data_IF_308676638601
#
_entry.id   IF_308676638601
#
_cell.length_a   1.000
_cell.length_b   1.000
_cell.length_c   1.000
_cell.angle_alpha   90.00
_cell.angle_beta   90.00
_cell.angle_gamma   90.00
#
_symmetry.space_group_name_H-M   'P 1'
#
loop_
_entity.id
_entity.type
_entity.pdbx_description
1 polymer ?
#
# COMPACT_ATOMS: atom_id res chain seq x y z
N UNK A 1 -12.60 0.78 5.38
CA UNK A 1 -11.64 0.46 4.27
C UNK A 1 -12.07 1.27 2.65
N UNK A 2 -11.50 2.34 1.97
CA UNK A 2 -12.10 2.28 0.85
C UNK A 2 -11.64 1.99 -0.47
N UNK A 3 -11.89 1.11 -1.06
CA UNK A 3 -11.25 0.27 -2.28
C UNK A 3 -10.82 1.67 -3.34
N UNK A 4 -9.33 1.46 -3.83
CA UNK A 4 -8.97 2.12 -4.97
C UNK A 4 -9.71 1.85 -6.29
N UNK A 5 -10.37 2.26 -7.42
CA UNK A 5 -10.32 1.28 -8.11
C UNK A 5 -10.12 1.39 -9.58
N UNK A 6 -9.90 0.64 -10.11
CA UNK A 6 -8.57 0.73 -11.55
C UNK A 6 -7.38 0.21 -11.71
N UNK A 7 -6.60 0.33 -12.58
CA UNK A 7 -5.27 -0.38 -12.27
C UNK A 7 -4.62 0.23 -11.20
N UNK A 8 -3.75 -0.52 -10.66
CA UNK A 8 -2.85 -0.26 -9.50
C UNK A 8 -1.41 0.82 -9.87
N UNK A 9 -1.74 1.82 -9.91
CA UNK A 9 -0.46 3.18 -9.56
C UNK A 9 -0.29 3.36 -8.45
N UNK A 10 1.35 4.34 -8.79
CA UNK A 10 1.83 4.52 -7.09
C UNK A 10 1.04 5.33 -6.64
N UNK A 11 0.37 6.68 -7.76
CA UNK A 11 -0.20 7.68 -7.32
C UNK A 11 -1.29 7.53 -6.11
N UNK A 12 -1.64 6.27 -6.30
CA UNK A 12 -2.97 5.34 -5.48
C UNK A 12 -2.24 5.19 -3.64
N UNK A 13 -1.48 5.75 -3.46
CA UNK A 13 -0.49 5.25 -2.17
C UNK A 13 -0.10 7.19 -1.89
N UNK A 14 -1.11 6.97 -0.86
CA UNK A 14 -1.59 8.29 -0.62
C UNK A 14 -0.32 8.58 0.87
N UNK A 15 0.39 9.61 1.10
CA UNK A 15 1.98 9.26 1.89
C UNK A 15 1.14 9.58 3.56
N UNK A 16 0.20 10.14 3.64
CA UNK A 16 -0.32 10.60 5.13
C UNK A 16 -1.49 9.38 5.52
N UNK A 17 -1.32 8.10 4.43
CA UNK A 17 -2.32 6.97 5.26
C UNK A 17 -1.71 6.01 5.14
N UNK A 18 -2.12 4.66 5.65
CA UNK A 18 -1.80 3.25 5.61
C UNK A 18 -2.79 2.44 4.29
N UNK A 19 -2.49 2.03 3.54
CA UNK A 19 -2.81 1.33 2.56
C UNK A 19 -2.52 -0.29 2.83
N UNK A 20 -3.56 -1.19 2.39
CA UNK A 20 -3.49 -2.49 2.22
C UNK A 20 -3.35 -2.60 0.53
N UNK A 21 -2.67 -3.39 0.13
CA UNK A 21 -2.70 -4.12 -1.05
C UNK A 21 -2.91 -6.08 -0.58
N UNK A 22 -3.99 -6.25 -1.48
CA UNK A 22 -4.24 -7.40 -0.83
C UNK A 22 -3.93 -8.97 -2.31
N UNK A 23 -3.07 -9.35 -2.48
CA UNK A 23 -2.77 -10.23 -3.46
C UNK A 23 -3.06 -11.67 -3.14
N UNK A 24 -4.10 -11.76 -2.41
CA UNK A 24 -4.25 -13.14 -2.19
C UNK A 24 -3.50 -14.22 -1.49
N UNK A 25 -2.35 -14.79 -1.82
CA UNK A 25 -1.23 -15.09 -1.18
C UNK A 25 -0.88 -14.45 0.41
N UNK A 26 -0.94 -13.03 0.00
CA UNK A 26 -0.43 -12.49 1.10
C UNK A 26 -0.98 -10.95 0.76
N UNK A 27 -1.20 -10.26 2.52
CA UNK A 27 -1.62 -8.94 2.44
C UNK A 27 -0.60 -8.19 3.13
N UNK A 28 -0.11 -6.92 2.15
CA UNK A 28 0.98 -5.76 2.55
C UNK A 28 -0.10 -4.50 3.12
N UNK A 29 0.60 -4.14 3.89
CA UNK A 29 0.21 -2.89 4.66
C UNK A 29 1.35 -1.97 4.64
N UNK A 30 1.31 -1.52 3.84
CA UNK A 30 2.49 -0.10 3.70
C UNK A 30 1.65 1.09 4.75
N UNK A 31 2.87 2.14 5.10
CA UNK A 31 2.84 2.69 5.74
C UNK A 31 3.36 3.98 5.30
N UNK A 32 2.68 4.83 4.96
CA UNK A 32 2.90 6.50 4.31
C UNK A 32 3.64 6.87 5.57
N UNK A 33 4.90 7.69 5.20
CA UNK A 33 5.51 8.56 6.16
C UNK A 33 5.34 9.53 6.75
N UNK A 34 3.71 10.04 6.41
CA UNK A 34 3.21 11.30 6.76
C UNK A 34 1.70 10.84 7.81
N UNK A 35 1.87 9.34 7.80
CA UNK A 35 0.38 8.91 8.21
C UNK A 35 0.95 8.75 10.04
N UNK A 36 -0.60 8.80 10.47
CA UNK A 36 -0.52 9.12 11.50
C UNK A 36 -0.27 8.29 12.70
N UNK A 37 0.63 8.57 13.13
CA UNK A 37 0.68 7.61 14.90
C UNK A 37 -0.51 6.39 15.35
N UNK A 38 -1.08 6.80 15.29
CA UNK A 38 -2.32 5.85 15.39
C UNK A 38 -2.96 5.01 14.17
N UNK A 39 -3.20 5.57 12.91
CA UNK A 39 -2.82 4.49 11.94
C UNK A 39 -2.07 3.36 12.12
N UNK A 40 -0.80 4.03 12.14
CA UNK A 40 0.37 2.86 11.68
C UNK A 40 0.19 2.10 12.95
N UNK A 41 -0.16 2.35 14.18
CA UNK A 41 -0.14 1.42 15.58
C UNK A 41 -1.70 0.85 14.94
N UNK A 42 -2.62 1.07 14.52
CA UNK A 42 -3.78 0.32 14.20
C UNK A 42 -3.45 -0.63 12.81
N UNK A 43 -2.62 -0.24 12.14
CA UNK A 43 -2.57 -0.85 10.39
C UNK A 43 -2.45 -2.37 11.16
N UNK A 44 -1.78 -3.15 11.72
CA UNK A 44 -1.49 -4.72 11.53
C UNK A 44 -2.77 -5.28 12.14
N UNK A 45 -3.50 -4.83 13.46
CA UNK A 45 -4.62 -5.69 13.86
C UNK A 45 -5.93 -5.19 12.87
N UNK A 46 -5.84 -4.08 11.81
CA UNK A 46 -6.70 -3.66 10.61
C UNK A 46 -6.92 -4.67 9.42
N UNK A 47 -5.27 -4.97 8.86
CA UNK A 47 -5.07 -6.27 8.03
C UNK A 47 -5.52 -7.52 8.97
N UNK A 48 -5.43 -8.16 9.63
CA UNK A 48 -5.85 -9.10 10.71
C UNK A 48 -7.17 -9.48 10.76
N UNK A 49 -7.99 -8.04 11.10
CA UNK A 49 -10.05 -7.77 10.36
C UNK A 49 -9.94 -8.29 9.62
N UNK A 50 -9.21 -7.76 8.56
CA UNK A 50 -9.63 -7.41 6.46
C UNK A 50 -9.41 -9.38 6.44
N UNK A 51 -8.43 -9.41 6.48
CA UNK A 51 -8.11 -11.24 6.39
C UNK A 51 -9.39 -12.21 7.35
N UNK A 52 -9.89 -11.77 8.16
CA UNK A 52 -10.75 -12.35 9.09
C UNK A 52 -12.00 -12.10 8.60
N UNK A 53 -12.40 -11.42 7.86
CA UNK A 53 -13.87 -10.94 7.26
C UNK A 53 -13.84 -10.81 5.80
N UNK A 54 -13.16 -11.58 5.39
CA UNK A 54 -13.46 -11.90 3.56
C UNK A 54 -14.23 -13.13 3.67
N UNK A 55 -14.72 -12.81 3.01
CA UNK A 55 -16.23 -13.96 2.79
C UNK A 55 -16.21 -15.57 2.06
N UNK A 56 -14.97 -14.92 1.28
CA UNK A 56 -14.16 -16.22 0.38
C UNK A 56 -13.73 -16.97 1.56
N UNK A 57 -13.88 -16.72 2.46
CA UNK A 57 -13.56 -17.72 3.69
C UNK A 57 -11.58 -18.25 3.87
N UNK A 58 -10.91 -17.52 2.87
CA UNK A 58 -9.19 -17.62 3.07
C UNK A 58 -8.62 -17.89 4.56
N UNK A 59 -7.74 -18.66 4.16
CA UNK A 59 -6.44 -19.27 5.49
C UNK A 59 -6.87 -17.70 6.84
N UNK A 60 -6.91 -17.62 8.18
CA UNK A 60 -6.73 -16.76 8.61
C UNK A 60 -5.00 -16.66 8.86
N UNK A 61 -4.16 -17.65 8.55
CA UNK A 61 -2.74 -17.62 8.63
C UNK A 61 -2.08 -16.79 7.20
N UNK A 62 -2.91 -16.17 6.48
CA UNK A 62 -2.55 -15.32 5.29
C UNK A 62 -1.65 -14.27 5.65
N UNK A 63 -0.08 -14.34 4.92
CA UNK A 63 0.62 -13.67 5.89
C UNK A 63 0.61 -12.21 5.78
N UNK A 64 0.76 -11.67 6.83
CA UNK A 64 1.22 -9.61 6.31
C UNK A 64 2.35 -9.48 6.55
N UNK A 65 2.69 -8.42 5.61
CA UNK A 65 3.94 -7.82 5.54
C UNK A 65 3.84 -6.31 5.65
N UNK A 66 4.32 -6.12 6.56
CA UNK A 66 4.84 -4.33 6.34
C UNK A 66 5.57 -3.74 5.65
N UNK A 67 5.80 -2.94 4.81
CA UNK A 67 6.17 -1.80 3.91
C UNK A 67 6.34 -0.18 4.20
N UNK A 68 7.46 0.04 4.35
CA UNK A 68 7.23 1.55 4.63
C UNK A 68 7.97 2.29 3.07
N UNK A 69 6.94 3.62 3.11
CA UNK A 69 7.10 4.18 1.96
C UNK A 69 8.65 4.42 2.02
N UNK A 70 8.99 4.13 0.38
CA UNK A 70 10.28 4.72 0.05
C UNK A 70 11.51 3.43 -0.07
N UNK A 71 10.66 2.41 0.89
CA UNK A 71 11.49 1.09 1.15
C UNK A 71 10.72 0.04 0.65
N UNK A 72 10.19 -0.11 -0.67
CA UNK A 72 9.10 -0.63 -1.25
C UNK A 72 9.83 -2.26 -1.96
N UNK A 73 10.04 -3.12 -1.62
CA UNK A 73 10.42 -4.57 -2.23
C UNK A 73 9.65 -4.74 -3.27
N UNK A 74 10.66 -5.47 -4.11
CA UNK A 74 10.20 -5.75 -5.68
C UNK A 74 9.33 -6.42 -5.76
N UNK A 75 8.63 -7.67 -4.65
CA UNK A 75 7.83 -8.55 -4.49
C UNK A 75 6.58 -7.26 -4.57
N UNK A 76 5.86 -6.11 -3.81
CA UNK A 76 5.23 -5.01 -3.49
C UNK A 76 5.01 -4.34 -5.12
N UNK A 77 6.61 -3.71 -5.32
CA UNK A 77 6.40 -2.69 -6.30
C UNK A 77 5.78 -3.60 -7.69
N UNK A 78 5.88 -4.56 -7.70
CA UNK A 78 5.62 -5.82 -9.02
C UNK A 78 3.78 -5.12 -9.64
N UNK A 79 3.67 -5.39 -8.54
CA UNK A 79 1.89 -5.33 -8.61
C UNK A 79 1.19 -3.17 -9.35
N UNK A 80 2.34 -2.84 -9.32
CA UNK A 80 1.79 -1.48 -10.24
C UNK A 80 2.20 -1.08 -11.44
N UNK A 81 1.59 -0.34 -12.58
CA UNK A 81 1.89 0.01 -13.76
C UNK A 81 2.94 1.16 -12.77
N UNK A 82 4.05 0.52 -13.61
CA UNK A 82 5.31 1.97 -14.22
C UNK A 82 5.91 2.88 -12.48
N UNK A 83 5.97 1.42 -11.75
CA UNK A 83 6.66 2.32 -10.16
C UNK A 83 7.83 2.55 -10.88
N UNK A 84 7.62 4.15 -10.15
CA UNK A 84 9.33 5.12 -10.00
C UNK A 84 9.71 4.99 -8.58
N UNK A 85 11.45 4.28 -9.04
CA UNK A 85 12.21 4.44 -7.82
C UNK A 85 12.34 5.63 -7.12
N UNK A 86 12.19 6.84 -7.69
CA UNK A 86 12.33 8.34 -7.33
C UNK A 86 11.25 8.85 -7.28
N UNK A 87 9.80 8.21 -7.50
CA UNK A 87 8.64 9.29 -6.94
C UNK A 87 8.73 10.01 -5.49
N UNK A 88 9.22 9.42 -4.66
CA UNK A 88 9.51 10.06 -3.18
C UNK A 88 10.40 10.92 -3.10
N UNK A 89 11.31 10.99 -3.84
CA UNK A 89 12.35 12.06 -4.17
C UNK A 89 12.05 13.04 -4.97
N UNK A 90 11.51 12.96 -6.32
CA UNK A 90 11.44 13.80 -7.23
C UNK A 90 10.95 14.87 -6.73
N UNK A 91 11.39 16.18 -7.33
CA UNK A 91 10.42 17.29 -7.13
C UNK A 91 8.81 17.30 -7.45
N UNK A 92 8.48 17.67 -6.86
CA UNK A 92 6.64 17.59 -6.85
C UNK A 92 6.19 18.38 -8.32
N UNK A 93 7.15 19.28 -9.04
CA UNK A 93 6.84 20.01 -10.08
C UNK A 93 7.22 19.22 -11.40
N UNK A 94 8.50 18.16 -11.32
CA UNK A 94 9.08 17.48 -11.89
C UNK A 94 7.43 16.59 -11.99
N UNK A 95 6.79 15.72 -11.00
CA UNK A 95 5.94 14.79 -10.92
C UNK A 95 4.84 15.41 -11.82
N UNK A 96 4.47 16.53 -11.18
CA UNK A 96 3.59 17.07 -12.35
C UNK A 96 3.89 17.22 -13.90
N UNK A 97 4.77 17.11 -14.60
CA UNK A 97 5.58 17.29 -15.02
C UNK A 97 5.31 16.02 -16.17
N UNK A 98 5.15 15.01 -15.93
CA UNK A 98 5.09 13.17 -15.85
C UNK A 98 3.40 13.39 -16.69
N UNK A 99 2.86 14.36 -16.26
CA UNK A 99 1.56 14.15 -16.38
C UNK A 99 0.47 14.74 -17.25
N UNK A 100 1.27 15.88 -17.88
CA UNK A 100 0.90 16.51 -19.28
C UNK A 100 1.42 16.21 -20.60
#
# INVERSE_FOLDING_TARGET
MEEVPGELTQDDLAPDDVMILDTWDQVFVWIGNEAREEEKSEAAPSAARYIESDPANRDPRTPTVTVKQGFEPPTFTGWFLGWNHKYWTDDPLERLSRHL
#
